data_IF_930544082074
#
_entry.id   IF_930544082074
#
_cell.length_a   1.000
_cell.length_b   1.000
_cell.length_c   1.000
_cell.angle_alpha   90.00
_cell.angle_beta   90.00
_cell.angle_gamma   90.00
#
_symmetry.space_group_name_H-M   'P 1'
#
loop_
_entity.id
_entity.type
_entity.pdbx_description
1 polymer ?
#
# COMPACT_ATOMS: atom_id res chain seq x y z
N UNK A 1 -20.27 8.92 -7.78
CA UNK A 1 -18.93 8.95 -7.72
C UNK A 1 -18.54 9.57 -6.75
N UNK A 2 -17.80 9.13 -5.96
CA UNK A 2 -16.54 9.96 -4.18
C UNK A 2 -16.10 10.58 -4.89
N UNK A 3 -15.89 12.41 -4.65
CA UNK A 3 -15.32 13.09 -5.12
C UNK A 3 -13.80 12.86 -4.33
N UNK A 4 -12.86 12.06 -5.77
CA UNK A 4 -11.66 11.54 -5.24
C UNK A 4 -10.65 12.54 -4.29
N UNK A 5 -11.04 13.95 -5.13
CA UNK A 5 -9.68 15.25 -4.45
C UNK A 5 -10.83 15.70 -2.63
N UNK A 6 -11.94 15.52 -2.14
CA UNK A 6 -12.70 16.10 -0.85
C UNK A 6 -12.27 14.48 0.05
N UNK A 7 -11.22 13.59 -0.11
CA UNK A 7 -10.75 12.66 0.82
C UNK A 7 -10.01 13.28 1.72
N UNK A 8 -10.63 14.04 3.27
CA UNK A 8 -9.09 14.65 4.07
C UNK A 8 -9.00 12.95 4.87
N UNK A 9 -7.92 13.28 4.79
CA UNK A 9 -7.32 12.26 5.63
C UNK A 9 -7.70 12.68 7.22
N UNK A 10 -8.13 11.92 8.01
CA UNK A 10 -8.18 11.64 9.55
C UNK A 10 -7.32 10.53 10.22
N UNK A 11 -6.99 10.79 11.63
CA UNK A 11 -6.46 10.11 12.06
C UNK A 11 -7.17 8.73 12.07
N UNK A 12 -8.26 8.37 11.83
CA UNK A 12 -8.81 6.72 11.33
C UNK A 12 -8.69 6.43 9.93
N UNK A 13 -8.35 7.28 8.92
CA UNK A 13 -8.28 6.90 7.78
C UNK A 13 -6.43 6.82 7.46
N UNK A 14 -6.23 7.62 7.79
CA UNK A 14 -4.27 7.12 8.29
C UNK A 14 -4.33 5.93 9.08
N UNK A 15 -4.92 5.56 10.21
CA UNK A 15 -4.55 4.07 11.04
C UNK A 15 -5.13 3.31 9.91
N UNK A 16 -6.06 3.22 9.23
CA UNK A 16 -5.94 2.44 8.64
C UNK A 16 -4.89 2.08 7.41
N UNK A 17 -4.42 2.72 6.87
CA UNK A 17 -3.28 2.83 5.72
C UNK A 17 -2.49 2.15 6.46
N UNK A 18 -1.48 3.46 7.38
CA UNK A 18 -0.81 2.30 8.14
C UNK A 18 -0.73 0.66 8.50
N UNK A 19 -1.79 0.32 8.65
CA UNK A 19 -1.85 -0.86 9.48
C UNK A 19 -1.90 -1.91 8.12
N UNK A 20 -2.44 -1.37 6.89
CA UNK A 20 -2.62 -2.10 6.21
C UNK A 20 -0.99 -2.27 5.07
N UNK A 21 -0.45 -1.12 5.52
CA UNK A 21 1.06 -0.93 5.02
C UNK A 21 2.52 -1.51 5.97
N UNK A 22 2.00 -1.54 7.27
CA UNK A 22 2.72 -2.32 8.23
C UNK A 22 2.54 -3.72 7.48
N UNK A 23 1.21 -4.17 7.49
CA UNK A 23 0.99 -5.97 6.96
C UNK A 23 1.92 -6.04 5.75
N UNK A 24 1.48 -5.66 4.58
CA UNK A 24 2.37 -5.65 3.65
C UNK A 24 3.71 -5.52 3.37
N UNK A 25 4.37 -4.67 4.06
CA UNK A 25 5.84 -4.43 5.16
C UNK A 25 6.30 -5.71 5.34
N UNK A 26 5.37 -6.22 6.02
CA UNK A 26 6.47 -7.36 7.09
C UNK A 26 6.18 -8.83 6.06
N UNK A 27 4.58 -8.55 5.11
CA UNK A 27 4.81 -9.89 4.30
C UNK A 27 5.81 -10.30 3.00
N UNK A 28 6.16 -8.87 2.79
CA UNK A 28 7.52 -8.82 1.93
C UNK A 28 8.84 -8.71 2.48
N UNK A 29 9.03 -8.27 3.60
CA UNK A 29 10.27 -7.85 4.46
C UNK A 29 11.09 -6.80 3.88
N UNK A 30 9.77 -5.83 3.44
CA UNK A 30 10.82 -4.69 3.66
C UNK A 30 11.14 -3.79 4.47
N UNK A 31 12.50 -3.24 3.79
CA UNK A 31 12.81 -2.22 4.83
C UNK A 31 12.24 -0.93 5.10
N UNK A 32 12.09 -0.46 6.55
CA UNK A 32 11.03 0.67 7.17
C UNK A 32 12.06 1.95 6.21
N UNK A 33 12.75 2.13 5.92
CA UNK A 33 13.10 3.52 4.95
C UNK A 33 13.26 3.20 3.42
N UNK A 34 12.76 2.10 3.13
CA UNK A 34 12.76 1.68 1.67
C UNK A 34 11.91 2.41 0.56
N UNK A 35 12.33 2.87 -0.33
CA UNK A 35 11.59 3.71 -1.53
C UNK A 35 10.33 2.99 -1.66
N UNK A 36 10.72 1.86 -1.80
CA UNK A 36 9.35 0.78 -2.60
C UNK A 36 8.16 1.07 -1.38
N UNK A 37 8.59 1.37 -0.17
CA UNK A 37 7.79 1.43 0.86
C UNK A 37 6.54 2.75 0.76
N UNK A 38 7.77 3.81 0.50
CA UNK A 38 6.92 5.28 0.04
C UNK A 38 6.20 5.57 -1.05
N UNK A 39 6.76 4.29 -2.01
CA UNK A 39 5.83 3.82 -3.05
C UNK A 39 4.41 3.19 -2.97
N UNK A 40 4.70 2.42 -2.34
CA UNK A 40 3.31 1.32 -1.85
C UNK A 40 2.42 2.48 -0.78
N UNK A 41 3.21 2.76 0.21
CA UNK A 41 1.98 4.04 0.44
C UNK A 41 0.87 5.06 -0.64
N UNK A 42 1.95 5.47 -1.17
CA UNK A 42 1.09 6.74 -2.29
C UNK A 42 -0.17 5.94 -2.78
N UNK A 43 -0.22 4.30 -3.64
CA UNK A 43 -0.81 3.60 -4.10
C UNK A 43 -2.15 3.61 -3.12
N UNK A 44 -1.63 2.83 -2.06
CA UNK A 44 -2.64 2.61 -1.06
C UNK A 44 -3.50 3.55 -0.55
N UNK A 45 -2.80 5.07 -0.42
CA UNK A 45 -3.99 6.42 -0.64
C UNK A 45 -4.61 6.20 -1.37
N UNK A 46 -4.43 6.16 -2.76
CA UNK A 46 -5.32 6.19 -3.78
C UNK A 46 -5.91 4.74 -4.64
N UNK A 47 -6.04 3.81 -3.66
CA UNK A 47 -6.89 2.86 -3.32
C UNK A 47 -8.17 3.43 -2.14
N UNK A 48 -7.53 3.73 -1.33
CA UNK A 48 -8.62 4.41 -0.17
C UNK A 48 -9.20 5.59 -0.98
N UNK A 49 -8.95 6.01 -1.49
CA UNK A 49 -9.47 7.15 -2.38
C UNK A 49 -11.03 6.27 -3.11
N UNK A 50 -10.52 5.60 -3.78
CA UNK A 50 -11.27 4.63 -4.69
C UNK A 50 -12.71 4.05 -4.18
N UNK A 51 -12.71 4.42 -2.92
CA UNK A 51 -13.69 3.54 -1.76
C UNK A 51 -13.13 2.38 -1.38
N UNK A 52 -12.15 1.82 -1.09
CA UNK A 52 -11.37 0.97 0.08
C UNK A 52 -10.84 1.29 1.00
N UNK A 53 -12.23 1.50 1.75
CA UNK A 53 -12.09 2.52 2.74
C UNK A 53 -12.16 2.14 4.37
N UNK A 54 -11.87 0.81 4.29
CA UNK A 54 -11.62 -0.44 5.66
C UNK A 54 -10.75 -1.21 5.35
N UNK A 55 -9.89 -1.68 6.37
CA UNK A 55 -8.59 -2.48 6.62
C UNK A 55 -9.29 -3.65 5.47
N UNK A 56 -10.10 -4.65 5.76
CA UNK A 56 -10.48 -5.77 4.80
C UNK A 56 -10.56 -5.06 3.79
N UNK A 57 -11.00 -4.01 2.83
CA UNK A 57 -11.47 -3.34 1.74
C UNK A 57 -9.71 -3.14 0.87
N UNK A 58 -9.51 -2.43 1.49
CA UNK A 58 -7.86 -2.19 0.98
C UNK A 58 -6.63 -3.50 1.00
N UNK A 59 -6.74 -3.90 1.76
CA UNK A 59 -5.86 -5.32 1.81
C UNK A 59 -6.20 -5.90 0.82
N UNK A 60 -7.60 -5.91 0.17
CA UNK A 60 -7.99 -6.96 -0.86
C UNK A 60 -7.51 -6.25 -2.54
N UNK A 61 -7.35 -5.06 -2.24
CA UNK A 61 -7.75 -4.14 -3.23
C UNK A 61 -5.81 -4.47 -3.49
N UNK A 62 -4.90 -4.28 -2.41
CA UNK A 62 -3.21 -3.91 -2.41
C UNK A 62 -2.90 -5.26 -3.04
N UNK A 63 -3.59 -6.47 -2.34
CA UNK A 63 -2.93 -7.98 -2.93
C UNK A 63 -3.39 -7.95 -4.60
N UNK A 64 -4.48 -7.09 -5.13
CA UNK A 64 -4.91 -7.23 -6.59
C UNK A 64 -4.22 -6.24 -7.30
N UNK A 65 -3.30 -5.06 -6.49
CA UNK A 65 -2.64 -4.48 -6.96
C UNK A 65 -1.86 -4.28 -8.21
N UNK A 66 -1.79 -4.25 -9.29
CA UNK A 66 -0.34 -4.88 -10.57
C UNK A 66 0.74 -4.19 -10.03
N UNK A 67 0.73 -2.70 -9.25
CA UNK A 67 1.78 -1.99 -9.37
C UNK A 67 2.63 -2.80 -8.33
N UNK A 68 1.79 -2.94 -7.06
CA UNK A 68 2.69 -3.53 -6.14
C UNK A 68 3.15 -4.67 -6.36
N UNK A 69 2.18 -5.55 -6.66
CA UNK A 69 2.94 -6.84 -6.88
C UNK A 69 4.12 -6.78 -7.60
N UNK A 70 4.45 -6.17 -9.04
CA UNK A 70 5.49 -5.73 -9.44
C UNK A 70 6.62 -4.80 -8.90
N UNK A 71 6.25 -3.98 -7.78
CA UNK A 71 6.93 -3.81 -6.95
C UNK A 71 8.17 -5.02 -6.02
N UNK A 72 6.87 -5.81 -5.46
CA UNK A 72 7.71 -6.18 -4.35
C UNK A 72 8.41 -8.00 -5.41
N UNK A 73 7.88 -8.34 -6.83
CA UNK A 73 8.82 -9.30 -7.55
C UNK A 73 10.28 -8.09 -8.36
N UNK A 74 9.84 -6.99 -8.09
CA UNK A 74 11.76 -6.82 -8.34
C UNK A 74 12.26 -6.64 -7.06
N UNK A 75 12.00 -6.26 -5.94
CA UNK A 75 13.06 -6.28 -4.64
C UNK A 75 13.33 -7.24 -4.52
N UNK A 76 12.67 -8.58 -4.73
CA UNK A 76 12.79 -9.90 -4.43
C UNK A 76 14.28 -10.42 -5.75
N UNK A 77 14.05 -10.01 -6.66
CA UNK A 77 15.56 -10.44 -7.65
C UNK A 77 16.39 -9.44 -7.25
N UNK A 78 16.20 -8.32 -6.38
CA UNK A 78 17.39 -7.19 -6.50
C UNK A 78 18.12 -7.76 -5.11
N UNK A 79 16.89 -9.01 -3.82
CA UNK A 79 18.07 -9.31 -3.09
C UNK A 79 18.68 -10.81 -3.46
N UNK A 80 18.52 -10.99 -4.75
CA UNK A 80 19.37 -13.03 -5.46
C UNK A 80 20.43 -12.65 -6.69
N UNK A 81 20.99 -11.26 -6.05
CA UNK A 81 22.42 -11.14 -6.94
C UNK A 81 23.71 -12.08 -6.87
N UNK A 82 24.10 -12.17 -7.11
CA UNK A 82 25.52 -13.22 -7.18
C UNK A 82 26.59 -12.67 -7.06
#
# INVERSE_FOLDING_TARGET
MRPFLETTFGPVELEIIETVLEEWQQEHGLAKDSPDLGLAAAVMINLFREGNDTVPLLRRAVAQHKALSELVAMNDKSAHRP
#
